data_IF_139892239705
#
_entry.id   IF_139892239705
#
_cell.length_a   1.000
_cell.length_b   1.000
_cell.length_c   1.000
_cell.angle_alpha   90.00
_cell.angle_beta   90.00
_cell.angle_gamma   90.00
#
_symmetry.space_group_name_H-M   'P 1'
#
loop_
_entity.id
_entity.type
_entity.pdbx_description
1 polymer ?
#
# COMPACT_ATOMS: atom_id res chain seq x y z
N UNK A 1 -52.83 12.61 16.80
CA UNK A 1 -51.62 12.85 17.78
C UNK A 1 -51.04 11.36 16.99
N UNK A 2 -50.24 11.29 16.39
CA UNK A 2 -48.56 10.65 16.08
C UNK A 2 -47.99 11.29 15.89
N UNK A 3 -47.19 11.66 16.54
CA UNK A 3 -45.58 12.01 15.82
C UNK A 3 -44.60 10.68 15.59
N UNK A 4 -44.23 10.54 14.45
CA UNK A 4 -42.79 12.07 14.33
C UNK A 4 -41.31 10.77 14.62
N UNK A 5 -40.91 10.29 13.99
CA UNK A 5 -39.92 9.58 13.76
C UNK A 5 -39.31 9.36 12.44
N UNK A 6 -38.80 10.24 11.78
CA UNK A 6 -38.04 10.53 10.81
C UNK A 6 -36.40 10.62 11.23
N UNK A 7 -36.20 8.61 11.07
CA UNK A 7 -34.71 8.15 11.55
C UNK A 7 -34.01 9.34 10.07
N UNK A 8 -33.08 10.12 10.79
CA UNK A 8 -32.13 10.52 9.66
C UNK A 8 -31.03 9.53 9.58
N UNK A 9 -30.96 8.66 8.33
CA UNK A 9 -30.06 7.92 7.45
C UNK A 9 -28.92 9.08 7.37
N UNK A 10 -28.29 9.58 8.31
CA UNK A 10 -26.97 9.90 8.32
C UNK A 10 -25.94 8.89 7.62
N UNK A 11 -25.99 8.65 6.59
CA UNK A 11 -24.75 8.45 5.43
C UNK A 11 -23.61 8.81 6.09
N UNK A 12 -22.87 8.44 6.52
CA UNK A 12 -21.52 8.91 6.84
C UNK A 12 -20.95 9.78 5.69
N UNK A 13 -20.88 11.11 5.13
CA UNK A 13 -19.95 11.37 4.35
C UNK A 13 -18.78 10.79 4.45
N UNK A 14 -17.95 10.01 3.06
CA UNK A 14 -16.99 9.41 2.76
C UNK A 14 -16.38 10.68 2.78
N UNK A 15 -15.23 10.38 4.01
CA UNK A 15 -14.06 11.74 4.10
C UNK A 15 -12.85 10.98 2.83
N UNK A 16 -12.73 12.51 2.11
CA UNK A 16 -12.28 12.32 0.92
C UNK A 16 -10.44 12.03 1.22
N UNK A 17 -9.40 11.27 0.61
CA UNK A 17 -8.31 11.63 0.70
C UNK A 17 -7.53 12.42 0.33
N UNK A 18 -6.42 13.45 1.43
CA UNK A 18 -5.87 14.57 1.22
C UNK A 18 -5.14 14.44 0.05
N UNK A 19 -4.86 15.87 -0.62
CA UNK A 19 -3.64 16.00 -1.37
C UNK A 19 -3.69 17.39 -1.80
N UNK A 20 -2.21 17.49 -1.94
CA UNK A 20 -1.55 18.83 -2.10
C UNK A 20 -1.82 18.79 -3.46
N UNK A 21 -2.25 20.02 -4.20
CA UNK A 21 -2.71 20.51 -5.34
C UNK A 21 -1.94 20.33 -6.42
N UNK A 22 -0.28 21.20 -5.85
CA UNK A 22 0.90 21.18 -6.51
C UNK A 22 1.30 19.61 -7.15
N UNK A 23 0.94 18.86 -5.86
CA UNK A 23 1.88 17.05 -6.17
C UNK A 23 0.35 16.63 -7.38
N UNK A 24 -0.41 16.74 -7.36
CA UNK A 24 -1.57 16.68 -8.45
C UNK A 24 -1.04 16.92 -9.27
N UNK A 25 -0.87 18.32 -9.72
CA UNK A 25 -0.69 19.05 -10.84
C UNK A 25 0.78 18.92 -11.40
N UNK A 26 1.54 18.19 -10.93
CA UNK A 26 2.65 17.89 -11.39
C UNK A 26 3.15 17.58 -12.60
N UNK A 27 3.93 17.38 -13.14
CA UNK A 27 4.27 16.54 -14.42
C UNK A 27 5.20 15.17 -14.34
N UNK A 28 5.80 15.26 -13.12
CA UNK A 28 6.25 13.65 -12.56
C UNK A 28 4.98 12.82 -11.93
N UNK A 29 4.82 11.98 -12.74
CA UNK A 29 3.66 10.27 -12.54
C UNK A 29 3.98 9.96 -10.39
N UNK A 30 5.60 10.44 -9.95
CA UNK A 30 6.10 9.79 -9.12
C UNK A 30 5.75 10.90 -7.75
N UNK A 31 5.23 12.08 -7.98
CA UNK A 31 4.85 12.70 -7.10
C UNK A 31 3.70 13.01 -6.25
N UNK A 32 2.95 12.96 -6.82
CA UNK A 32 1.64 12.46 -6.61
C UNK A 32 1.50 10.97 -5.50
N UNK A 33 1.89 10.26 -6.19
CA UNK A 33 2.34 9.00 -5.59
C UNK A 33 2.98 8.67 -4.31
N UNK A 34 3.74 9.13 -4.08
CA UNK A 34 4.92 9.44 -3.18
C UNK A 34 3.66 9.99 -1.82
N UNK A 35 3.62 11.34 -2.63
CA UNK A 35 2.64 12.13 -1.49
C UNK A 35 1.53 11.56 -1.07
N UNK A 36 0.73 11.11 -1.74
CA UNK A 36 0.04 10.07 -1.22
C UNK A 36 0.58 8.65 -0.31
N UNK A 37 1.29 8.08 -0.75
CA UNK A 37 2.23 7.14 0.11
C UNK A 37 3.13 7.99 1.68
N UNK A 38 3.43 8.67 1.53
CA UNK A 38 4.03 9.25 2.71
C UNK A 38 2.45 9.88 3.49
N UNK A 39 1.99 10.59 3.29
CA UNK A 39 0.22 11.05 3.82
C UNK A 39 0.34 9.29 4.53
N UNK A 40 -0.26 8.32 3.81
CA UNK A 40 -0.67 7.17 3.92
C UNK A 40 0.47 6.40 5.70
N UNK A 41 1.74 6.84 5.48
CA UNK A 41 2.64 6.50 6.09
C UNK A 41 2.21 7.47 7.42
N UNK A 42 2.15 8.72 7.43
CA UNK A 42 1.99 9.42 8.54
C UNK A 42 0.52 8.91 9.16
N UNK A 43 -0.70 8.59 8.45
CA UNK A 43 -1.44 8.25 9.51
C UNK A 43 -1.60 7.03 10.55
N UNK A 44 -0.52 6.05 9.71
CA UNK A 44 -0.61 4.99 10.24
C UNK A 44 0.27 5.05 11.62
N UNK A 45 1.75 5.78 11.40
CA UNK A 45 2.50 6.41 12.71
C UNK A 45 1.76 7.00 13.16
N UNK A 46 0.62 7.64 13.32
CA UNK A 46 -0.08 8.63 14.21
C UNK A 46 -1.21 7.52 14.76
N UNK A 47 -1.10 5.95 14.43
CA UNK A 47 -2.04 5.25 14.86
C UNK A 47 -3.25 5.04 14.25
N UNK A 48 -3.72 5.41 12.95
CA UNK A 48 -4.75 5.13 12.27
C UNK A 48 -4.57 3.52 11.67
N UNK A 49 -5.83 2.35 12.05
CA UNK A 49 -5.66 1.20 11.51
C UNK A 49 -5.52 1.03 10.12
N UNK A 50 -5.00 0.58 9.79
CA UNK A 50 -4.45 0.11 8.37
C UNK A 50 -6.28 -0.37 7.44
N UNK A 51 -6.64 -1.10 8.19
CA UNK A 51 -7.83 -1.89 8.05
C UNK A 51 -8.82 -0.50 7.83
N UNK A 52 -8.83 0.68 8.40
CA UNK A 52 -10.15 1.48 7.97
C UNK A 52 -9.16 2.48 6.82
N UNK A 53 -8.19 2.93 6.27
CA UNK A 53 -7.40 3.37 5.20
C UNK A 53 -8.00 2.77 3.72
N UNK A 54 -8.47 3.91 2.52
CA UNK A 54 -8.92 3.50 1.44
C UNK A 54 -8.02 1.72 0.78
N UNK A 55 -8.90 1.29 0.51
CA UNK A 55 -8.30 0.14 -0.34
C UNK A 55 -7.08 0.46 -1.67
N UNK A 56 -7.26 1.30 -2.47
CA UNK A 56 -6.43 1.57 -3.79
C UNK A 56 -5.12 2.32 -3.20
N UNK A 57 -5.38 3.11 -2.02
CA UNK A 57 -4.10 3.50 -1.50
C UNK A 57 -3.01 2.25 -0.67
N UNK A 58 -3.80 1.37 0.00
CA UNK A 58 -3.20 0.10 0.73
C UNK A 58 -2.59 -0.45 -0.10
N UNK A 59 -3.26 -0.37 -1.56
CA UNK A 59 -2.60 -1.30 -2.31
C UNK A 59 -1.91 -0.93 -2.85
N UNK A 60 -1.40 0.36 -2.95
CA UNK A 60 -0.26 0.70 -3.81
C UNK A 60 0.62 1.16 -2.67
N UNK A 61 0.42 1.27 -2.01
CA UNK A 61 1.48 1.02 -0.76
C UNK A 61 2.41 -0.20 -0.20
N UNK A 62 1.51 -1.28 -0.08
CA UNK A 62 2.04 -2.53 -0.04
C UNK A 62 2.38 -3.16 -1.24
N UNK A 63 2.24 -2.75 -2.09
CA UNK A 63 2.55 -3.18 -3.53
C UNK A 63 4.23 -2.99 -3.46
N UNK A 64 4.18 -1.60 -3.38
CA UNK A 64 5.53 -0.58 -4.03
C UNK A 64 6.58 -1.02 -2.43
N UNK A 65 6.14 -0.94 -1.19
CA UNK A 65 6.78 -2.02 -0.40
C UNK A 65 7.36 -2.89 -0.47
N UNK A 66 6.31 -3.99 -0.52
CA UNK A 66 6.75 -5.15 -1.00
C UNK A 66 7.94 -5.11 -1.94
N UNK A 67 8.00 -4.67 -3.09
CA UNK A 67 9.03 -4.56 -4.56
C UNK A 67 10.21 -4.29 -4.28
N UNK A 68 9.80 -2.96 -3.46
CA UNK A 68 11.63 -2.36 -2.91
C UNK A 68 11.84 -3.29 -1.54
N UNK A 69 11.09 -4.00 -1.16
CA UNK A 69 11.76 -4.91 0.06
C UNK A 69 12.30 -5.87 -1.32
N UNK A 70 11.78 -6.54 -2.09
CA UNK A 70 12.47 -7.69 -2.78
C UNK A 70 13.43 -7.35 -3.55
N UNK A 71 13.56 -6.26 -4.19
CA UNK A 71 14.66 -5.36 -5.00
C UNK A 71 16.31 -5.35 -3.91
N UNK A 72 15.36 -4.49 -3.28
CA UNK A 72 16.65 -4.18 -2.14
C UNK A 72 17.41 -5.01 -0.75
N UNK A 73 16.38 -6.16 -0.98
CA UNK A 73 16.87 -7.27 -0.04
C UNK A 73 17.30 -8.42 -0.05
N UNK A 74 18.20 -8.71 -0.05
CA UNK A 74 18.94 -9.33 0.73
C UNK A 74 19.19 -9.72 1.79
N UNK A 75 19.92 -10.13 3.23
CA UNK A 75 19.32 -10.47 4.40
C UNK A 75 18.70 -9.45 4.83
N UNK A 76 18.21 -8.09 4.15
CA UNK A 76 17.10 -7.15 4.48
C UNK A 76 15.70 -7.92 4.47
N UNK A 77 15.40 -9.30 3.86
CA UNK A 77 14.41 -10.07 4.22
C UNK A 77 13.72 -9.39 5.37
N UNK A 78 14.81 -10.74 6.57
CA UNK A 78 14.35 -10.91 7.63
C UNK A 78 13.93 -9.42 8.46
N UNK A 79 14.45 -8.77 8.38
CA UNK A 79 14.62 -7.45 9.06
C UNK A 79 13.29 -6.67 8.87
N UNK A 80 12.95 -6.66 7.18
CA UNK A 80 11.67 -5.85 7.46
C UNK A 80 10.33 -6.87 7.71
N UNK A 81 10.19 -8.20 7.48
CA UNK A 81 9.22 -8.72 7.74
C UNK A 81 9.14 -8.90 9.32
N UNK A 82 10.11 -8.44 9.90
CA UNK A 82 9.68 -8.78 11.36
C UNK A 82 10.09 -6.55 12.22
N UNK A 83 10.48 -6.16 11.26
CA UNK A 83 10.60 -4.83 12.35
C UNK A 83 8.99 -3.84 11.73
N UNK A 84 8.53 -4.03 10.47
CA UNK A 84 7.62 -4.10 9.81
C UNK A 84 6.19 -4.32 10.94
N UNK A 85 6.39 -5.07 10.84
CA UNK A 85 4.95 -6.06 11.21
C UNK A 85 4.06 -6.45 9.82
N UNK A 86 4.80 -7.15 9.17
CA UNK A 86 4.01 -7.88 7.77
C UNK A 86 3.52 -8.92 8.21
N UNK A 87 1.92 -9.28 7.78
CA UNK A 87 1.23 -10.42 8.37
C UNK A 87 1.02 -10.82 6.67
N UNK A 88 -0.08 -11.79 7.13
CA UNK A 88 -0.57 -12.39 5.93
C UNK A 88 -1.70 -11.46 4.63
N UNK A 89 -2.10 -10.91 5.66
CA UNK A 89 -3.28 -9.79 5.23
C UNK A 89 -2.49 -8.66 4.34
N UNK A 90 -1.21 -8.22 4.56
CA UNK A 90 -0.27 -7.27 4.06
C UNK A 90 -0.14 -7.93 3.09
N UNK A 91 0.58 -9.04 2.97
CA UNK A 91 1.24 -9.59 1.89
C UNK A 91 0.17 -9.64 1.47
N UNK A 92 -0.95 -10.38 1.28
CA UNK A 92 -2.12 -10.64 0.41
C UNK A 92 -2.62 -9.03 -0.15
N UNK A 93 -2.16 -8.21 0.51
CA UNK A 93 -3.18 -6.70 -0.22
C UNK A 93 -1.67 -6.74 -0.69
N UNK A 94 -0.30 -6.39 -0.55
CA UNK A 94 0.57 -6.27 -1.95
C UNK A 94 0.12 -7.04 -2.96
N UNK A 95 0.17 -8.31 -3.20
CA UNK A 95 -0.01 -8.69 -4.07
C UNK A 95 -1.19 -8.58 -4.96
N UNK A 96 -2.32 -8.19 -4.26
CA UNK A 96 -3.37 -7.49 -5.00
C UNK A 96 -3.24 -6.44 -5.18
N UNK A 97 -2.39 -5.20 -4.95
CA UNK A 97 -2.25 -4.38 -5.16
C UNK A 97 -1.57 -4.49 -6.91
N UNK A 98 -0.36 -5.57 -6.88
CA UNK A 98 0.77 -5.71 -8.31
C UNK A 98 -0.50 -5.92 -9.16
N UNK A 99 -1.34 -7.17 -8.76
CA UNK A 99 -2.43 -7.49 -9.49
C UNK A 99 -3.44 -6.46 -10.26
N UNK A 100 -3.79 -5.43 -9.47
CA UNK A 100 -4.49 -4.32 -10.17
C UNK A 100 -3.92 -2.96 -10.59
N UNK A 101 -2.72 -2.96 -10.18
CA UNK A 101 -1.70 -2.08 -11.51
C UNK A 101 -1.49 -2.60 -12.44
N UNK A 102 -1.66 -3.90 -13.16
CA UNK A 102 -1.68 -4.56 -14.11
C UNK A 102 -0.03 -4.95 -14.14
N UNK A 103 0.22 -5.07 -12.93
CA UNK A 103 1.64 -6.08 -12.76
C UNK A 103 1.75 -7.23 -12.25
N UNK A 104 0.38 -8.53 -12.84
CA UNK A 104 0.64 -9.41 -12.89
C UNK A 104 1.56 -10.25 -12.62
N UNK A 105 2.37 -10.07 -13.57
CA UNK A 105 3.51 -11.19 -14.03
C UNK A 105 4.58 -11.11 -12.93
N UNK A 106 4.87 -9.83 -11.85
CA UNK A 106 5.33 -10.13 -10.90
C UNK A 106 4.52 -10.70 -9.65
N UNK A 107 3.72 -10.25 -9.23
CA UNK A 107 2.55 -10.90 -8.50
C UNK A 107 2.79 -12.59 -8.53
N UNK A 108 2.65 -12.96 -9.71
CA UNK A 108 2.63 -14.26 -10.00
C UNK A 108 4.35 -14.87 -9.55
N UNK A 109 5.49 -14.06 -9.97
CA UNK A 109 6.62 -14.46 -9.16
C UNK A 109 6.87 -14.71 -7.70
N UNK A 110 6.13 -13.75 -6.98
CA UNK A 110 6.08 -13.46 -5.88
C UNK A 110 5.01 -14.34 -4.65
N UNK A 111 4.20 -14.97 -5.43
CA UNK A 111 3.41 -15.68 -5.29
C UNK A 111 3.91 -16.63 -4.45
N UNK A 112 4.42 -17.36 -4.91
CA UNK A 112 4.87 -18.97 -4.46
C UNK A 112 5.71 -18.68 -2.84
N UNK A 113 6.35 -17.72 -2.39
CA UNK A 113 7.30 -16.90 -1.43
C UNK A 113 6.53 -16.09 -0.07
N UNK A 114 5.67 -15.06 -1.26
CA UNK A 114 4.31 -15.27 -0.13
C UNK A 114 3.42 -16.40 0.63
N UNK A 115 3.23 -17.38 -0.06
CA UNK A 115 2.46 -18.27 0.59
C UNK A 115 3.23 -19.02 1.55
N UNK A 116 4.76 -19.70 1.40
CA UNK A 116 5.40 -19.82 2.28
C UNK A 116 5.45 -19.47 3.49
N UNK A 117 5.70 -18.14 3.26
CA UNK A 117 5.36 -17.18 4.89
C UNK A 117 4.69 -16.91 5.37
N UNK A 118 3.26 -17.01 4.64
CA UNK A 118 1.81 -16.99 5.59
C UNK A 118 1.34 -18.18 6.13
N UNK A 119 2.12 -19.41 5.42
CA UNK A 119 1.82 -21.02 5.91
C UNK A 119 2.66 -20.61 7.68
N UNK A 120 3.36 -19.92 7.54
CA UNK A 120 4.73 -19.81 9.14
C UNK A 120 3.76 -18.78 9.99
N UNK A 121 3.07 -18.18 9.40
CA UNK A 121 2.69 -16.54 10.29
C UNK A 121 2.43 -16.66 11.69
N UNK A 122 1.66 -17.60 11.99
CA UNK A 122 1.53 -18.00 13.40
C UNK A 122 2.35 -18.66 14.40
N UNK A 123 3.31 -19.04 13.97
CA UNK A 123 4.33 -19.63 14.21
C UNK A 123 6.16 -18.71 15.05
N UNK A 124 6.14 -17.99 15.78
CA UNK A 124 7.20 -17.01 15.34
C UNK A 124 8.48 -17.89 15.78
N UNK A 125 8.53 -18.94 15.91
CA UNK A 125 9.58 -19.54 16.28
C UNK A 125 10.23 -20.17 15.33
N UNK A 126 9.68 -20.81 14.05
CA UNK A 126 10.00 -21.12 12.72
C UNK A 126 10.11 -19.66 11.75
N UNK A 127 9.24 -18.71 12.15
CA UNK A 127 8.91 -17.60 10.94
C UNK A 127 10.34 -17.01 10.54
N UNK A 128 11.32 -16.47 11.47
CA UNK A 128 12.26 -16.17 10.53
C UNK A 128 13.33 -17.02 10.18
N UNK A 129 13.17 -18.10 10.49
CA UNK A 129 13.88 -19.79 9.95
C UNK A 129 13.46 -19.88 8.46
N UNK A 130 11.99 -19.71 8.23
CA UNK A 130 11.40 -20.24 6.85
C UNK A 130 11.60 -18.90 6.10
N UNK A 131 11.40 -17.45 6.62
CA UNK A 131 11.78 -16.27 5.71
C UNK A 131 13.00 -16.33 4.84
N UNK A 132 13.65 -16.79 6.03
CA UNK A 132 15.52 -16.67 5.66
C UNK A 132 15.53 -17.82 4.35
N UNK A 133 15.15 -18.99 5.11
CA UNK A 133 15.14 -20.25 3.55
C UNK A 133 14.42 -19.78 2.76
N UNK A 134 13.03 -18.87 2.49
CA UNK A 134 11.99 -18.82 1.44
C UNK A 134 12.78 -18.03 0.48
N UNK A 135 13.92 -17.37 1.35
CA UNK A 135 14.86 -16.05 0.73
C UNK A 135 15.89 -16.63 -0.35
N UNK A 136 16.49 -17.72 0.60
CA UNK A 136 18.02 -18.68 -0.36
C UNK A 136 17.24 -19.08 -1.21
N UNK A 137 15.88 -19.72 -1.66
CA UNK A 137 15.41 -20.25 -2.97
C UNK A 137 14.78 -19.18 -3.50
N UNK A 138 14.80 -18.04 -2.97
CA UNK A 138 14.44 -16.84 -4.62
C UNK A 138 16.06 -16.46 -4.87
N UNK A 139 16.24 -17.23 -5.82
CA UNK A 139 16.97 -17.24 -7.11
C UNK A 139 17.33 -16.37 -7.84
N UNK A 140 18.85 -15.97 -8.16
CA UNK A 140 18.92 -14.73 -8.68
C UNK A 140 17.77 -14.75 -10.44
N UNK A 141 17.36 -15.68 -11.06
CA UNK A 141 16.86 -15.73 -12.15
C UNK A 141 15.10 -15.50 -11.59
N UNK A 142 14.38 -15.28 -10.66
CA UNK A 142 13.08 -15.05 -10.09
C UNK A 142 13.50 -13.31 -9.62
N UNK A 143 14.62 -12.65 -8.77
CA UNK A 143 15.00 -11.54 -8.61
C UNK A 143 15.38 -10.93 -10.32
N UNK A 144 15.77 -11.74 -11.00
CA UNK A 144 16.15 -10.72 -12.41
C UNK A 144 14.62 -10.53 -12.96
N UNK A 145 13.89 -11.58 -13.12
CA UNK A 145 12.81 -11.36 -13.35
C UNK A 145 11.51 -9.99 -12.69
N UNK A 146 11.72 -10.01 -11.48
CA UNK A 146 11.04 -9.44 -10.74
C UNK A 146 11.63 -7.86 -11.18
N UNK A 147 13.29 -7.99 -11.02
CA UNK A 147 13.69 -6.22 -11.32
C UNK A 147 13.38 -6.19 -12.49
N UNK A 148 13.33 -6.74 -14.14
CA UNK A 148 13.00 -6.60 -14.87
C UNK A 148 11.80 -5.88 -15.08
N UNK A 149 10.76 -6.92 -15.01
CA UNK A 149 9.75 -6.34 -14.48
C UNK A 149 9.30 -4.87 -14.02
N UNK A 150 9.95 -4.52 -13.26
CA UNK A 150 10.25 -3.44 -12.11
C UNK A 150 10.42 -2.32 -13.03
N UNK A 151 12.00 -2.57 -13.82
CA UNK A 151 12.44 -1.29 -14.20
C UNK A 151 11.59 -1.14 -15.79
N UNK A 152 11.56 -1.91 -16.54
CA UNK A 152 10.41 -1.98 -17.66
C UNK A 152 8.97 -1.27 -17.33
N UNK A 153 8.59 -1.85 -16.30
CA UNK A 153 7.44 -1.19 -15.00
C UNK A 153 8.09 0.43 -14.69
N UNK A 154 9.26 1.30 -15.58
CA UNK A 154 10.01 2.49 -14.87
C UNK A 154 8.76 3.42 -14.89
N UNK A 155 7.10 3.16 -14.57
CA UNK A 155 6.09 3.79 -14.52
C UNK A 155 5.67 3.56 -13.70
N UNK A 156 5.77 2.70 -12.49
CA UNK A 156 4.77 2.39 -11.66
C UNK A 156 4.36 2.78 -10.97
N UNK A 157 4.31 4.41 -10.92
CA UNK A 157 4.30 5.90 -10.96
C UNK A 157 3.23 6.08 -11.52
N UNK A 158 3.34 6.03 -12.66
CA UNK A 158 2.04 6.15 -13.63
C UNK A 158 1.00 5.37 -13.71
N UNK A 159 1.11 4.21 -13.49
CA UNK A 159 0.21 2.73 -13.13
C UNK A 159 -0.69 3.31 -11.80
N UNK A 160 0.24 3.40 -11.28
CA UNK A 160 0.02 3.88 -9.26
C UNK A 160 -1.18 5.49 -9.37
N UNK A 161 -0.73 6.31 -10.39
CA UNK A 161 -1.24 7.65 -10.46
C UNK A 161 -2.44 7.20 -11.26
N UNK A 162 -2.49 6.91 -12.06
CA UNK A 162 -3.57 6.10 -12.65
C UNK A 162 -4.58 5.50 -12.27
N UNK A 163 -4.15 4.76 -11.40
CA UNK A 163 -5.30 3.36 -10.72
C UNK A 163 -5.87 4.35 -9.22
N UNK A 164 -4.68 5.26 -9.02
CA UNK A 164 -5.32 5.98 -8.03
C UNK A 164 -5.99 7.11 -7.78
N UNK A 165 -6.42 7.70 -9.21
CA UNK A 165 -6.91 8.75 -9.81
C UNK A 165 -8.67 8.19 -9.85
N UNK A 166 -8.70 6.84 -10.68
CA UNK A 166 -9.44 6.16 -11.07
C UNK A 166 -10.31 5.28 -9.54
N UNK A 167 -9.69 5.10 -8.84
CA UNK A 167 -10.76 4.21 -7.58
C UNK A 167 -10.62 5.43 -6.12
N UNK A 168 -10.37 6.69 -6.53
CA UNK A 168 -9.88 7.59 -5.33
C UNK A 168 -10.62 9.03 -5.70
N UNK A 169 -11.50 9.18 -4.74
CA UNK A 169 -11.72 10.61 -4.27
C UNK A 169 -10.87 11.50 -3.57
N UNK A 170 -10.23 12.70 -3.99
CA UNK A 170 -9.25 13.42 -3.21
C UNK A 170 -9.96 14.41 -2.92
N UNK A 171 -9.96 15.21 -1.56
CA UNK A 171 -9.87 16.07 -1.12
C UNK A 171 -8.56 17.42 -1.49
N UNK A 172 -8.50 17.83 -2.85
CA UNK A 172 -7.36 18.92 -2.95
C UNK A 172 -7.25 20.18 -2.08
N UNK A 173 -6.16 20.11 -1.93
CA UNK A 173 -5.83 21.47 -0.69
C UNK A 173 -4.80 22.28 -1.15
N UNK A 174 -4.72 23.22 -0.94
CA UNK A 174 -3.42 24.06 -0.75
C UNK A 174 -2.15 23.87 0.03
N UNK A 175 -1.07 23.76 -0.53
CA UNK A 175 -0.43 23.31 0.60
C UNK A 175 0.31 23.73 2.04
N UNK A 176 -0.65 24.94 2.27
CA UNK A 176 -0.36 25.57 3.64
C UNK A 176 -1.93 24.98 4.26
N UNK A 177 -2.80 24.20 3.65
CA UNK A 177 -3.79 23.85 4.30
C UNK A 177 -3.71 22.03 4.75
N UNK A 178 -3.04 21.50 4.15
CA UNK A 178 -2.24 20.48 3.77
C UNK A 178 -2.76 19.74 5.39
N UNK A 179 -1.99 19.91 6.69
CA UNK A 179 -2.04 19.68 8.14
C UNK A 179 -3.27 19.42 8.69
N UNK A 180 -4.23 20.15 8.51
CA UNK A 180 -5.55 21.17 8.75
C UNK A 180 -6.70 20.00 7.81
N UNK A 181 -6.16 19.32 6.70
CA UNK A 181 -7.17 18.61 5.96
C UNK A 181 -6.72 17.58 6.46
N UNK A 182 -5.42 17.05 6.59
CA UNK A 182 -5.19 15.33 6.88
C UNK A 182 -6.02 15.50 8.59
N UNK A 183 -5.92 16.45 10.06
CA UNK A 183 -6.71 16.16 10.95
C UNK A 183 -7.95 16.03 10.65
N UNK A 184 -8.81 16.76 9.51
CA UNK A 184 -10.23 16.76 9.46
C UNK A 184 -10.19 15.20 9.16
N UNK A 185 -9.79 14.95 7.92
CA UNK A 185 -9.47 13.21 7.66
C UNK A 185 -9.53 12.30 8.25
N UNK A 186 -8.71 12.24 9.27
CA UNK A 186 -8.38 11.42 10.50
C UNK A 186 -9.89 11.28 11.37
N UNK A 187 -10.11 12.43 11.77
CA UNK A 187 -11.32 12.74 12.31
C UNK A 187 -12.30 12.50 11.77
N UNK A 188 -12.25 11.96 10.50
CA UNK A 188 -13.85 11.36 9.97
C UNK A 188 -13.51 10.07 9.62
N UNK A 189 -12.96 9.11 10.03
CA UNK A 189 -12.77 7.63 10.00
C UNK A 189 -12.95 7.01 10.69
#
# INVERSE_FOLDING_TARGET
MRSGLRMALFGRRKVEFPIAQNMLESPEDGDMVECCMLTYGQLVDEGVDRSSLPTPIRQVREASSFVTWVINGGNGFEKYALEEGWNVERVATALAGLDALGLKEMADHLRPFADQISAVAHDPSRRSATIRSTWQTFDGEHLKAVEQAWVFHAKFATKAKAYLLEKMAFNIVSSGDFDAALSRYKAGL
#
